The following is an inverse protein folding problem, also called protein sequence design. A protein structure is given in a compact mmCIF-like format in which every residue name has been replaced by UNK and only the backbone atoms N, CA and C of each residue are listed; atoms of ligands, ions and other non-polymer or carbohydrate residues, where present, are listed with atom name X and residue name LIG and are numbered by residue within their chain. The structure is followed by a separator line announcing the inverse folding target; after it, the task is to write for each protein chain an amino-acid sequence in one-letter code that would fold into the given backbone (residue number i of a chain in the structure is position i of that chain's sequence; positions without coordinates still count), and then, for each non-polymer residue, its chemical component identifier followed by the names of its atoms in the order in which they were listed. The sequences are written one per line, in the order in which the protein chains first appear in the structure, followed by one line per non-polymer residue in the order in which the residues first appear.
data_IF_569216648990
#
_entry.id   IF_569216648990
#
_cell.length_a   1.000
_cell.length_b   1.000
_cell.length_c   1.000
_cell.angle_alpha   90.00
_cell.angle_beta   90.00
_cell.angle_gamma   90.00
#
_symmetry.space_group_name_H-M   'P 1'
#
loop_
_entity.id
_entity.type
_entity.pdbx_description
1 polymer ?
#
# COMPACT_ATOMS: atom_id res chain seq x y z
N UNK A 1 -58.72 57.80 -18.85
CA UNK A 1 -58.93 58.32 -17.85
C UNK A 1 -57.51 58.33 -17.07
N UNK A 2 -57.42 59.54 -16.42
CA UNK A 2 -56.25 60.45 -15.46
C UNK A 2 -55.63 59.37 -14.87
N UNK A 3 -54.55 59.63 -14.51
CA UNK A 3 -53.33 61.09 -14.30
C UNK A 3 -52.17 60.76 -13.78
N UNK A 4 -51.48 61.64 -14.22
CA UNK A 4 -50.02 61.92 -14.29
C UNK A 4 -50.05 62.76 -12.86
N UNK A 5 -48.73 61.94 -11.94
CA UNK A 5 -47.93 62.69 -11.17
C UNK A 5 -46.26 62.76 -11.32
N UNK A 6 -45.95 63.48 -11.67
CA UNK A 6 -44.66 64.13 -12.11
C UNK A 6 -44.30 64.00 -10.22
N UNK A 7 -43.12 64.02 -9.69
CA UNK A 7 -42.40 64.59 -8.44
C UNK A 7 -40.85 64.73 -8.75
N UNK A 8 -40.43 65.64 -8.44
CA UNK A 8 -38.85 66.14 -8.42
C UNK A 8 -37.44 65.47 -8.36
N UNK A 9 -36.75 66.14 -9.27
CA UNK A 9 -35.26 65.74 -8.91
C UNK A 9 -34.56 66.19 -7.81
N UNK A 10 -33.93 65.53 -6.88
CA UNK A 10 -33.08 66.34 -5.92
C UNK A 10 -31.77 65.67 -6.12
N UNK A 11 -30.62 66.55 -6.57
CA UNK A 11 -29.40 66.11 -6.81
C UNK A 11 -28.61 66.02 -5.33
N UNK A 12 -28.17 65.57 -5.03
CA UNK A 12 -27.38 65.54 -3.62
C UNK A 12 -25.95 65.45 -4.56
N UNK A 13 -25.14 66.14 -4.37
CA UNK A 13 -23.49 66.09 -4.67
C UNK A 13 -22.74 65.59 -3.27
N UNK A 14 -22.58 64.76 -3.55
CA UNK A 14 -21.34 63.69 -2.03
C UNK A 14 -20.39 63.90 -2.65
N UNK A 15 -19.01 64.00 -2.06
CA UNK A 15 -17.76 64.40 -2.29
C UNK A 15 -17.37 63.05 -1.78
N UNK A 16 -16.45 61.67 -2.62
CA UNK A 16 -15.87 60.91 -2.14
C UNK A 16 -14.88 61.46 -1.64
N UNK A 17 -14.26 61.22 -0.42
CA UNK A 17 -12.95 61.10 -0.12
C UNK A 17 -12.26 59.68 -0.29
N UNK A 18 -11.68 59.54 -1.03
CA UNK A 18 -10.74 58.45 -1.33
C UNK A 18 -9.62 57.48 -0.52
N UNK A 19 -10.06 57.04 0.38
CA UNK A 19 -9.22 56.74 1.32
C UNK A 19 -8.42 55.03 0.54
N UNK A 20 -7.11 54.88 0.34
CA UNK A 20 -6.05 53.93 -0.29
C UNK A 20 -6.42 53.59 -0.01
N UNK A 21 -7.03 51.94 0.32
CA UNK A 21 -6.06 50.86 1.32
C UNK A 21 -5.27 49.93 0.08
N UNK A 22 -4.06 50.20 0.39
CA UNK A 22 -3.65 49.42 -0.18
C UNK A 22 -3.78 48.02 -0.17
N UNK A 23 -3.91 47.34 -1.31
CA UNK A 23 -4.20 45.65 -0.75
C UNK A 23 -2.82 44.65 -1.03
N UNK A 24 -2.57 44.27 0.48
CA UNK A 24 -1.28 43.66 0.26
C UNK A 24 -1.48 42.18 -0.90
N UNK A 25 -0.65 42.26 -1.77
CA UNK A 25 -0.64 40.43 -1.96
C UNK A 25 -0.48 39.58 -1.17
N UNK A 26 -1.23 38.60 -1.21
CA UNK A 26 -1.00 37.41 -0.10
C UNK A 26 0.29 36.45 -0.95
N UNK A 27 1.16 36.65 -0.15
CA UNK A 27 2.73 36.17 -0.21
C UNK A 27 2.58 34.54 -0.93
N UNK A 28 3.09 34.33 -1.90
CA UNK A 28 2.79 32.55 -2.57
C UNK A 28 2.87 31.67 -1.07
N UNK A 29 2.62 30.80 -0.39
CA UNK A 29 2.85 30.02 -0.27
C UNK A 29 4.13 29.27 -0.28
N UNK A 30 5.77 29.82 0.59
CA UNK A 30 6.33 29.10 0.19
C UNK A 30 6.33 27.88 0.32
N UNK A 31 6.64 26.83 -0.40
CA UNK A 31 6.51 25.31 -0.44
C UNK A 31 8.37 24.92 0.48
N UNK A 32 7.95 24.50 1.42
CA UNK A 32 9.07 24.07 2.28
C UNK A 32 9.55 22.80 1.58
N UNK A 33 11.03 23.20 1.34
CA UNK A 33 12.14 22.26 1.07
C UNK A 33 11.84 20.89 1.66
N UNK A 34 11.61 20.10 0.37
CA UNK A 34 11.76 18.61 0.90
C UNK A 34 13.04 18.38 1.57
N UNK A 35 12.52 17.80 3.56
CA UNK A 35 12.88 17.71 3.88
C UNK A 35 13.99 16.18 3.98
N UNK A 36 15.02 16.11 3.56
CA UNK A 36 15.87 15.42 3.64
C UNK A 36 15.59 13.97 4.01
N UNK A 37 14.99 13.02 3.02
CA UNK A 37 14.34 11.98 3.86
C UNK A 37 15.99 11.06 4.57
N UNK A 38 15.84 11.15 6.05
CA UNK A 38 16.93 9.95 6.36
C UNK A 38 16.21 8.17 5.98
N UNK A 39 17.01 7.83 5.15
CA UNK A 39 16.49 6.49 5.16
C UNK A 39 16.24 5.79 6.14
N UNK A 40 14.66 4.81 6.94
CA UNK A 40 14.69 4.35 8.11
C UNK A 40 15.68 3.33 8.63
N UNK A 41 16.88 4.18 9.43
CA UNK A 41 17.65 3.18 10.13
C UNK A 41 16.69 1.62 10.84
N UNK A 42 17.09 0.16 10.04
CA UNK A 42 16.33 -0.62 10.70
C UNK A 42 17.05 -1.03 12.16
N UNK A 43 16.43 -0.53 12.87
CA UNK A 43 16.69 -0.59 14.37
C UNK A 43 17.08 -1.56 14.80
N UNK A 44 16.24 -2.97 15.13
CA UNK A 44 16.82 -3.94 15.57
C UNK A 44 15.23 -5.34 14.34
N UNK A 45 16.26 -6.30 14.52
CA UNK A 45 15.35 -7.45 13.43
C UNK A 45 15.46 -8.25 15.10
N UNK A 46 13.91 -9.21 14.68
CA UNK A 46 13.42 -9.85 15.56
C UNK A 46 13.64 -11.19 14.67
N UNK A 47 14.06 -12.73 14.76
CA UNK A 47 14.04 -13.99 14.58
C UNK A 47 12.95 -14.25 14.86
N UNK A 48 11.83 -14.44 13.61
CA UNK A 48 10.80 -15.39 14.52
C UNK A 48 10.93 -17.50 14.13
N UNK A 49 11.51 -17.62 13.08
CA UNK A 49 11.92 -18.34 12.08
C UNK A 49 13.12 -17.75 11.18
N UNK A 50 13.74 -19.76 11.06
CA UNK A 50 15.51 -19.49 9.68
C UNK A 50 14.84 -18.51 8.60
N UNK A 51 13.67 -18.46 8.45
CA UNK A 51 13.34 -17.52 6.83
C UNK A 51 12.52 -16.33 7.45
N UNK A 52 12.23 -16.12 8.56
CA UNK A 52 10.55 -15.37 9.10
C UNK A 52 11.47 -13.85 10.12
N UNK A 53 11.23 -12.69 9.76
CA UNK A 53 12.28 -11.99 10.34
C UNK A 53 10.93 -10.93 10.20
N UNK A 54 10.89 -10.15 11.77
CA UNK A 54 10.58 -8.40 11.55
C UNK A 54 11.77 -7.70 11.75
N UNK A 55 11.76 -6.53 11.23
CA UNK A 55 12.82 -5.68 11.32
C UNK A 55 11.75 -4.38 11.65
N UNK A 56 12.46 -3.65 12.51
CA UNK A 56 11.27 -1.99 13.20
C UNK A 56 11.86 -1.15 12.02
N UNK A 57 11.03 -0.42 11.75
CA UNK A 57 10.80 0.53 10.75
C UNK A 57 10.55 1.60 11.71
N UNK A 58 10.40 1.89 12.92
CA UNK A 58 10.06 2.72 13.36
C UNK A 58 8.48 3.30 14.15
N UNK A 59 8.26 3.92 14.99
CA UNK A 59 6.71 4.40 15.30
C UNK A 59 5.13 3.19 15.57
N UNK A 60 5.98 1.76 16.15
CA UNK A 60 5.01 0.83 15.92
C UNK A 60 5.07 0.15 14.80
N UNK A 61 5.79 0.22 13.44
CA UNK A 61 5.67 -0.64 12.19
C UNK A 61 6.78 -1.35 11.81
N UNK A 62 6.54 -2.14 11.78
CA UNK A 62 7.62 -3.55 11.09
C UNK A 62 7.58 -3.84 9.90
N UNK A 63 8.72 -4.26 9.10
CA UNK A 63 8.82 -5.00 7.91
C UNK A 63 8.72 -6.08 8.49
N UNK A 64 7.51 -7.35 8.00
CA UNK A 64 7.72 -8.94 7.98
C UNK A 64 8.39 -9.23 7.16
N UNK A 65 9.38 -9.77 6.81
CA UNK A 65 10.46 -10.50 5.76
C UNK A 65 10.65 -11.71 6.30
N UNK A 66 9.59 -12.30 4.52
CA UNK A 66 9.26 -13.90 4.72
C UNK A 66 10.72 -14.30 3.48
N UNK A 67 11.38 -15.43 3.93
CA UNK A 67 12.05 -15.69 2.37
C UNK A 67 11.73 -17.26 2.28
N UNK A 68 10.76 -16.99 1.27
CA UNK A 68 9.85 -18.99 0.81
C UNK A 68 9.81 -19.00 -0.46
N UNK A 69 10.69 -19.31 -1.58
CA UNK A 69 12.10 -18.79 -1.30
C UNK A 69 12.84 -17.51 -1.64
N UNK A 70 11.79 -16.73 -2.31
CA UNK A 70 12.45 -15.41 -2.62
C UNK A 70 11.72 -14.82 -1.41
N UNK A 71 12.15 -13.46 -1.52
CA UNK A 71 12.21 -12.28 -0.33
C UNK A 71 9.94 -11.85 -0.95
N UNK A 72 9.57 -12.07 0.65
CA UNK A 72 8.09 -11.65 0.42
C UNK A 72 7.88 -10.65 1.53
N UNK A 73 7.84 -9.54 1.44
CA UNK A 73 7.38 -8.63 2.39
C UNK A 73 5.97 -8.00 2.61
N UNK A 74 5.67 -8.43 3.82
CA UNK A 74 4.31 -7.66 4.34
C UNK A 74 4.88 -6.42 5.23
N UNK A 75 3.68 -5.89 5.93
CA UNK A 75 4.14 -4.95 7.03
C UNK A 75 3.01 -5.08 8.23
N UNK A 76 3.31 -4.61 9.05
CA UNK A 76 2.43 -4.83 10.78
C UNK A 76 3.07 -3.56 11.24
N UNK A 77 1.80 -2.83 11.46
CA UNK A 77 1.48 -1.58 11.90
C UNK A 77 1.16 -1.52 13.55
N UNK A 78 1.36 -1.28 14.51
CA UNK A 78 0.27 -0.88 16.05
C UNK A 78 -0.11 0.02 15.49
N UNK A 79 -1.63 0.12 15.92
CA UNK A 79 -2.18 1.63 16.09
C UNK A 79 -2.83 1.99 17.06
N UNK A 80 -3.26 3.16 17.08
CA UNK A 80 -3.21 3.94 18.67
C UNK A 80 -4.30 3.16 19.52
N UNK A 81 -5.14 2.66 19.18
CA UNK A 81 -5.87 1.78 19.99
C UNK A 81 -5.39 0.40 20.24
N UNK A 82 -4.27 -0.22 20.14
CA UNK A 82 -3.38 -1.60 20.43
C UNK A 82 -3.75 -2.05 18.74
N UNK A 83 -5.14 -2.08 18.20
CA UNK A 83 -4.96 -3.31 16.83
C UNK A 83 -3.78 -2.98 16.33
N UNK A 84 -3.21 -4.22 15.74
CA UNK A 84 -2.30 -4.38 14.63
C UNK A 84 -2.57 -4.54 13.29
N UNK A 85 -2.39 -4.13 12.23
CA UNK A 85 -3.01 -4.11 11.29
C UNK A 85 -1.66 -4.56 10.39
N UNK A 86 -2.14 -5.67 9.75
CA UNK A 86 -1.21 -6.29 8.35
C UNK A 86 -1.15 -6.24 7.04
N UNK A 87 -0.34 -5.25 6.42
CA UNK A 87 -0.50 -4.77 4.95
C UNK A 87 0.48 -5.97 4.15
N UNK A 88 -0.78 -6.85 3.55
CA UNK A 88 -0.36 -8.04 2.87
C UNK A 88 -0.48 -9.17 3.76
N UNK A 89 -0.19 -10.53 3.52
CA UNK A 89 -0.42 -11.24 4.51
C UNK A 89 1.21 -11.71 4.35
N UNK A 90 2.17 -13.23 5.28
CA UNK A 90 3.17 -13.69 5.15
C UNK A 90 2.41 -14.93 4.08
N UNK A 91 3.67 -15.40 2.96
CA UNK A 91 2.96 -16.34 2.29
C UNK A 91 2.86 -17.29 2.43
N UNK A 92 2.73 -17.96 3.78
CA UNK A 92 1.94 -19.13 4.26
C UNK A 92 1.24 -19.19 5.62
N UNK A 93 0.63 -19.92 5.99
CA UNK A 93 -0.74 -19.85 7.28
C UNK A 93 0.82 -20.30 8.65
N UNK A 94 1.56 -21.39 8.47
CA UNK A 94 2.18 -20.94 9.38
C UNK A 94 3.08 -19.81 9.73
N UNK A 95 3.85 -19.21 8.84
CA UNK A 95 4.71 -17.77 9.02
C UNK A 95 3.86 -16.92 9.33
N UNK A 96 2.15 -17.03 9.27
CA UNK A 96 1.77 -16.08 9.70
C UNK A 96 0.81 -16.28 11.27
N UNK A 97 1.13 -17.58 11.45
CA UNK A 97 0.64 -17.92 13.36
C UNK A 97 1.98 -17.28 14.13
N UNK A 98 3.33 -17.66 13.25
CA UNK A 98 4.41 -17.45 14.39
C UNK A 98 4.68 -15.75 14.62
N UNK A 99 4.13 -14.82 13.27
CA UNK A 99 3.62 -13.60 13.60
C UNK A 99 2.67 -13.12 15.16
N UNK A 100 1.44 -13.86 14.46
CA UNK A 100 0.64 -13.51 15.38
C UNK A 100 0.46 -14.27 16.98
N UNK A 101 1.56 -14.85 16.93
CA UNK A 101 2.14 -15.78 18.47
C UNK A 101 3.35 -14.63 19.14
N UNK A 102 4.24 -13.89 18.23
CA UNK A 102 4.46 -12.61 18.94
C UNK A 102 4.39 -11.84 19.28
N UNK A 103 2.98 -11.28 18.18
CA UNK A 103 2.03 -10.23 18.67
C UNK A 103 1.76 -10.81 20.15
N UNK A 104 0.95 -11.98 20.88
CA UNK A 104 0.22 -12.41 21.81
C UNK A 104 1.62 -12.27 22.54
N UNK A 105 2.43 -12.89 22.27
CA UNK A 105 3.84 -12.64 23.51
C UNK A 105 4.97 -11.74 24.13
N UNK A 106 4.30 -10.74 22.92
CA UNK A 106 4.79 -9.37 23.57
C UNK A 106 4.29 -8.32 23.58
N UNK A 107 3.01 -8.07 23.26
CA UNK A 107 1.88 -7.25 23.41
C UNK A 107 0.58 -7.97 24.22
N UNK A 108 0.43 -9.00 24.05
CA UNK A 108 -0.89 -9.79 25.01
C UNK A 108 -1.58 -9.94 24.02
N UNK A 109 -3.12 -10.29 24.01
CA UNK A 109 -3.78 -10.32 23.43
C UNK A 109 -4.38 -9.21 22.77
N UNK A 110 -4.12 -9.12 21.37
CA UNK A 110 -4.67 -7.64 20.46
C UNK A 110 -5.39 -7.93 19.32
N UNK A 111 -6.42 -7.36 19.14
CA UNK A 111 -7.16 -6.75 17.99
C UNK A 111 -6.26 -7.18 16.77
N UNK A 112 -6.46 -8.10 15.56
CA UNK A 112 -5.79 -7.82 14.63
C UNK A 112 -6.65 -7.45 13.19
N UNK A 113 -5.98 -6.73 12.38
CA UNK A 113 -7.01 -6.39 11.17
C UNK A 113 -6.02 -7.22 9.71
N UNK A 114 -6.13 -7.99 9.17
CA UNK A 114 -5.36 -7.95 7.59
C UNK A 114 -6.34 -7.59 6.43
N UNK A 115 -5.15 -6.80 5.87
CA UNK A 115 -5.32 -6.28 4.07
C UNK A 115 -4.66 -6.85 3.44
N UNK A 116 -5.40 -7.54 1.68
CA UNK A 116 -4.90 -8.09 1.32
C UNK A 116 -4.33 -6.99 0.21
N UNK A 117 -3.60 -7.21 -0.23
CA UNK A 117 -3.24 -6.34 -1.66
C UNK A 117 -3.00 -7.08 -3.11
N UNK A 118 -3.86 -7.98 -2.94
CA UNK A 118 -4.10 -8.69 -4.74
C UNK A 118 -4.20 -10.27 -4.36
N UNK A 119 -4.42 -11.53 -5.34
CA UNK A 119 -4.37 -12.24 -5.32
C UNK A 119 -3.55 -13.29 -5.39
N UNK A 120 -2.04 -12.78 -5.68
CA UNK A 120 -1.01 -13.53 -5.82
C UNK A 120 -0.89 -14.02 -4.22
N UNK A 121 0.06 -15.19 -3.72
CA UNK A 121 0.19 -15.70 -2.40
C UNK A 121 1.05 -15.13 -1.97
N UNK A 122 1.97 -14.51 -2.50
CA UNK A 122 2.30 -13.33 -1.65
C UNK A 122 1.81 -12.11 -0.82
N UNK A 123 0.70 -12.03 -1.18
CA UNK A 123 -0.56 -11.30 -0.70
C UNK A 123 -1.31 -11.52 0.03
N UNK A 124 -1.65 -12.67 0.03
CA UNK A 124 -2.75 -13.21 0.96
C UNK A 124 -2.64 -15.10 1.28
N UNK A 125 -1.67 -15.53 1.30
CA UNK A 125 -1.12 -17.17 1.45
C UNK A 125 -1.57 -17.52 3.17
N UNK A 126 -1.25 -16.27 3.79
CA UNK A 126 -1.31 -16.55 5.66
C UNK A 126 -2.82 -16.67 5.81
N UNK A 127 -3.63 -16.16 4.83
CA UNK A 127 -5.10 -15.49 5.43
C UNK A 127 -6.11 -16.77 6.14
N UNK A 128 -5.47 -18.47 5.96
CA UNK A 128 -5.84 -19.02 6.60
C UNK A 128 -5.85 -19.02 8.45
N UNK A 129 -4.53 -18.67 8.67
CA UNK A 129 -4.06 -18.41 9.97
C UNK A 129 -4.73 -17.58 10.86
N UNK A 130 -5.07 -16.06 9.73
CA UNK A 130 -5.75 -15.14 10.68
C UNK A 130 -7.27 -15.40 10.57
N UNK A 131 -7.90 -16.10 9.48
CA UNK A 131 -9.38 -16.71 9.55
C UNK A 131 -9.87 -17.64 10.94
N UNK A 132 -8.60 -18.65 10.94
CA UNK A 132 -9.06 -19.41 12.02
C UNK A 132 -8.60 -18.97 13.49
N UNK A 133 -7.66 -17.47 13.63
CA UNK A 133 -7.80 -16.94 14.66
C UNK A 133 -8.78 -16.12 15.29
N UNK A 134 -10.11 -15.75 14.20
CA UNK A 134 -11.40 -15.12 13.83
C UNK A 134 -11.23 -13.76 13.92
N UNK A 135 -9.80 -13.40 13.06
CA UNK A 135 -9.49 -12.11 12.69
C UNK A 135 -10.52 -11.82 11.40
N UNK A 136 -10.54 -10.56 10.96
CA UNK A 136 -11.02 -10.15 9.83
C UNK A 136 -9.89 -9.25 8.67
N UNK A 137 -10.31 -10.36 7.45
CA UNK A 137 -9.51 -10.01 6.44
C UNK A 137 -9.97 -9.01 5.82
N UNK A 138 -9.63 -8.10 5.04
CA UNK A 138 -10.36 -7.69 4.20
C UNK A 138 -9.75 -7.52 2.44
N UNK A 139 -10.13 -7.57 1.64
CA UNK A 139 -10.05 -7.56 0.55
C UNK A 139 -10.73 -6.81 -1.00
N UNK A 140 -10.14 -6.77 -1.89
CA UNK A 140 -11.18 -5.76 -2.74
C UNK A 140 -11.64 -7.37 -3.35
N UNK A 141 -13.36 -7.54 -4.05
CA UNK A 141 -13.80 -7.63 -5.03
C UNK A 141 -13.38 -8.62 -6.14
N UNK A 142 -12.08 -7.67 -6.78
CA UNK A 142 -12.03 -7.99 -7.57
C UNK A 142 -10.60 -9.22 -7.37
N UNK A 143 -10.16 -8.66 -6.34
CA UNK A 143 -9.26 -10.02 -5.72
C UNK A 143 -9.68 -11.51 -5.24
N UNK A 144 -10.84 -11.27 -4.84
CA UNK A 144 -12.22 -12.58 -4.65
C UNK A 144 -12.18 -13.21 -6.03
N UNK A 145 -12.73 -12.54 -7.05
CA UNK A 145 -12.90 -12.99 -8.13
C UNK A 145 -11.21 -13.41 -8.83
N UNK A 146 -10.90 -12.68 -9.44
CA UNK A 146 -9.30 -13.59 -9.55
C UNK A 146 -8.91 -14.52 -8.94
N UNK A 147 -9.17 -14.45 -7.40
CA UNK A 147 -8.17 -16.01 -7.42
C UNK A 147 -9.28 -17.08 -7.20
N UNK A 148 -10.65 -16.98 -7.57
CA UNK A 148 -11.38 -17.64 -7.28
C UNK A 148 -11.38 -18.04 -9.06
N UNK A 149 -10.98 -17.45 -10.31
CA UNK A 149 -10.91 -17.55 -11.58
C UNK A 149 -9.60 -17.97 -11.70
N UNK A 150 -8.31 -17.84 -11.29
CA UNK A 150 -6.96 -17.83 -11.81
C UNK A 150 -6.03 -18.59 -10.68
N UNK A 151 -6.66 -18.49 -9.25
CA UNK A 151 -5.61 -19.21 -7.93
C UNK A 151 -4.89 -20.38 -8.66
N UNK A 152 -5.26 -21.53 -9.02
CA UNK A 152 -4.52 -22.77 -9.78
C UNK A 152 -3.50 -22.14 -10.89
N UNK A 153 -4.23 -21.28 -11.61
CA UNK A 153 -2.92 -20.81 -12.10
C UNK A 153 -1.29 -19.84 -11.82
N UNK A 154 -2.07 -19.48 -10.97
CA UNK A 154 -1.16 -18.99 -10.05
C UNK A 154 -0.50 -19.67 -9.68
N UNK A 155 -1.03 -20.72 -8.68
CA UNK A 155 -0.28 -21.98 -8.09
C UNK A 155 0.98 -22.38 -9.02
N UNK A 156 0.85 -22.40 -10.43
CA UNK A 156 1.55 -23.35 -11.40
C UNK A 156 1.67 -22.26 -11.85
N UNK A 157 2.39 -21.08 -12.02
CA UNK A 157 3.52 -20.10 -11.76
C UNK A 157 4.44 -20.26 -10.99
N UNK A 158 3.85 -19.96 -9.79
CA UNK A 158 4.76 -19.91 -8.67
C UNK A 158 5.57 -21.28 -8.42
N UNK A 159 5.20 -22.34 -8.48
CA UNK A 159 5.70 -23.63 -8.35
C UNK A 159 7.11 -23.94 -9.68
N UNK A 160 6.58 -23.29 -11.17
CA UNK A 160 7.03 -23.05 -11.79
C UNK A 160 8.71 -22.03 -11.40
N UNK A 161 8.91 -21.13 -11.06
CA UNK A 161 9.69 -20.33 -10.19
C UNK A 161 10.36 -20.68 -9.42
N UNK A 162 10.09 -22.34 -8.61
CA UNK A 162 10.42 -22.91 -8.17
C UNK A 162 11.17 -24.36 -8.25
N UNK A 163 12.42 -23.82 -8.84
CA UNK A 163 13.06 -25.13 -10.09
C UNK A 163 13.50 -26.05 -9.38
N UNK A 164 14.30 -26.01 -8.34
CA UNK A 164 14.31 -27.19 -6.87
C UNK A 164 13.17 -28.15 -6.65
N UNK A 165 12.82 -29.76 -7.24
CA UNK A 165 11.79 -30.03 -7.30
C UNK A 165 11.88 -30.51 -5.63
N UNK A 166 13.52 -30.70 -4.86
CA UNK A 166 13.11 -31.33 -3.39
C UNK A 166 13.28 -30.05 -2.49
N UNK A 167 13.04 -28.74 -2.73
CA UNK A 167 12.58 -27.39 -1.91
C UNK A 167 11.86 -27.75 -1.35
N UNK A 168 11.46 -27.39 0.23
CA UNK A 168 10.28 -27.46 1.13
C UNK A 168 9.51 -26.93 0.39
N UNK A 169 10.03 -25.16 -0.06
CA UNK A 169 8.71 -24.38 -0.36
C UNK A 169 8.39 -24.95 -1.00
N UNK A 170 8.91 -25.59 -2.83
CA UNK A 170 8.01 -26.57 -3.44
C UNK A 170 6.67 -27.18 -2.74
N UNK A 171 6.97 -28.08 -1.93
CA UNK A 171 5.73 -28.87 -1.52
C UNK A 171 4.98 -27.77 -0.48
N UNK A 172 5.23 -26.77 0.20
CA UNK A 172 4.59 -25.97 1.05
C UNK A 172 3.17 -24.84 -0.09
N UNK A 173 4.08 -24.44 -1.30
CA UNK A 173 2.72 -24.14 -2.13
C UNK A 173 1.99 -24.99 -3.04
N UNK A 174 2.48 -26.41 -3.55
CA UNK A 174 1.74 -27.26 -3.50
C UNK A 174 0.46 -27.34 -2.44
N UNK A 175 1.24 -27.37 -1.38
CA UNK A 175 -0.48 -28.00 -1.00
C UNK A 175 -0.93 -26.61 0.04
N UNK A 176 -0.48 -25.50 -0.41
CA UNK A 176 -1.09 -23.99 0.23
C UNK A 176 -2.44 -23.95 -0.19
N UNK A 177 -3.35 -23.57 0.93
CA UNK A 177 -4.94 -23.52 0.36
C UNK A 177 -5.40 -21.98 0.27
N UNK A 178 -5.40 -21.85 -0.49
CA UNK A 178 -6.41 -20.16 -1.25
C UNK A 178 -7.51 -20.07 0.20
N UNK A 179 -7.35 -18.82 0.92
CA UNK A 179 -8.18 -18.85 1.70
C UNK A 179 -8.75 -17.25 1.26
N UNK A 180 -10.00 -16.92 0.54
CA UNK A 180 -10.17 -15.77 0.83
C UNK A 180 -10.56 -14.51 1.56
N UNK A 181 -10.52 -13.21 1.59
CA UNK A 181 -10.90 -12.33 2.53
C UNK A 181 -12.57 -12.45 2.87
N UNK A 182 -13.30 -12.34 4.10
CA UNK A 182 -14.10 -12.18 4.51
C UNK A 182 -15.12 -10.44 4.40
N UNK A 183 -13.88 -9.85 4.31
CA UNK A 183 -14.63 -8.22 4.51
C UNK A 183 -13.84 -7.92 3.06
N UNK A 184 -15.31 -7.86 2.10
CA UNK A 184 -14.39 -7.28 0.59
C UNK A 184 -15.11 -5.83 0.71
N UNK A 185 -14.44 -5.33 -0.27
CA UNK A 185 -14.67 -3.57 -0.55
C UNK A 185 -14.79 -4.01 -2.40
N UNK A 186 -15.52 -2.79 -2.91
CA UNK A 186 -15.34 -2.37 -4.02
C UNK A 186 -14.04 -2.18 -4.60
N UNK A 187 -12.72 -2.58 -5.53
CA UNK A 187 -11.75 -1.96 -5.46
C UNK A 187 -11.41 -0.81 -6.35
N UNK A 188 -12.64 -0.56 -7.14
CA UNK A 188 -13.02 1.39 -7.30
C UNK A 188 -12.98 2.34 -6.73
N UNK A 189 -13.49 2.09 -5.20
CA UNK A 189 -13.53 2.62 -4.16
C UNK A 189 -11.93 3.05 -3.03
N UNK A 190 -11.55 1.84 -3.09
CA UNK A 190 -10.48 1.91 -2.04
C UNK A 190 -10.93 1.19 -0.82
N UNK A 191 -10.87 1.48 0.24
CA UNK A 191 -11.15 1.29 1.78
C UNK A 191 -10.08 2.11 2.68
N UNK A 192 -10.44 2.86 3.84
CA UNK A 192 -10.42 3.96 4.82
C UNK A 192 -10.76 3.06 5.88
N UNK A 193 -9.84 2.44 6.79
CA UNK A 193 -10.14 1.74 8.40
C UNK A 193 -9.69 3.15 9.29
N UNK A 194 -9.93 2.95 10.45
CA UNK A 194 -10.26 3.72 11.13
C UNK A 194 -9.63 3.30 12.39
N UNK A 195 -8.75 3.90 13.33
CA UNK A 195 -7.83 3.02 14.30
C UNK A 195 -7.49 4.52 15.55
N UNK A 196 -8.20 4.33 16.83
CA UNK A 196 -7.25 5.30 17.49
C UNK A 196 -7.11 6.96 17.39
N UNK A 197 -8.03 7.29 16.16
CA UNK A 197 -7.99 8.65 15.16
C UNK A 197 -6.69 8.35 14.36
N UNK A 198 -6.22 7.56 14.11
CA UNK A 198 -5.17 7.31 12.95
C UNK A 198 -5.94 6.41 11.96
N UNK A 199 -5.75 6.48 10.90
CA UNK A 199 -6.09 6.02 8.96
C UNK A 199 -5.49 5.25 8.60
N UNK A 200 -5.72 3.98 7.85
CA UNK A 200 -5.23 3.03 7.02
C UNK A 200 -6.10 2.77 5.93
N UNK A 201 -5.40 3.41 4.45
CA UNK A 201 -5.95 3.71 3.58
C UNK A 201 -5.56 2.75 2.47
N UNK A 202 -6.52 2.08 1.72
CA UNK A 202 -6.53 0.84 0.95
C UNK A 202 -6.54 1.85 -0.70
N UNK A 203 -5.85 1.89 -1.42
CA UNK A 203 -5.75 2.52 -2.65
C UNK A 203 -5.56 1.82 -3.76
N UNK A 204 -6.32 1.89 -4.55
CA UNK A 204 -6.46 1.22 -6.42
C UNK A 204 -5.54 2.34 -7.25
N UNK A 205 -4.23 2.25 -8.03
CA UNK A 205 -4.12 3.05 -8.44
C UNK A 205 -4.30 3.04 -10.03
N UNK A 206 -5.21 1.89 -10.09
CA UNK A 206 -5.72 1.31 -11.50
C UNK A 206 -4.74 -0.28 -11.32
N UNK A 207 -4.49 -1.26 -12.73
CA UNK A 207 -4.02 -2.08 -13.49
C UNK A 207 -2.75 -1.82 -13.16
N UNK A 208 -1.84 -2.55 -12.62
CA UNK A 208 -0.42 -2.48 -12.77
C UNK A 208 0.56 -3.86 -12.78
N UNK A 209 1.27 -4.46 -11.72
CA UNK A 209 1.97 -5.58 -11.91
C UNK A 209 0.72 -6.83 -12.30
N UNK A 210 -0.32 -6.58 -11.89
CA UNK A 210 -1.74 -7.51 -11.51
C UNK A 210 -2.93 -6.31 -11.49
N UNK A 211 -4.06 -7.04 -12.03
CA UNK A 211 -5.19 -6.09 -12.35
C UNK A 211 -5.93 -5.46 -10.97
N UNK A 212 -5.63 -6.58 -9.62
CA UNK A 212 -6.12 -6.30 -8.28
C UNK A 212 -5.17 -5.78 -7.52
N UNK A 213 -3.89 -5.09 -8.03
CA UNK A 213 -2.96 -4.59 -7.18
C UNK A 213 -3.29 -3.93 -6.53
N UNK A 214 -3.61 -2.89 -5.08
CA UNK A 214 -3.31 -1.96 -4.12
C UNK A 214 -2.68 -1.59 -3.22
N UNK A 215 -2.26 -0.60 -2.98
CA UNK A 215 -0.80 0.32 -2.01
C UNK A 215 -1.96 0.18 -0.57
N UNK A 216 -0.98 -0.08 0.39
CA UNK A 216 -1.48 0.33 1.71
C UNK A 216 -0.99 1.52 2.22
N UNK A 217 -1.76 2.57 2.74
CA UNK A 217 -0.72 3.94 3.20
C UNK A 217 -1.46 4.11 4.40
N UNK A 218 -0.21 4.45 5.35
CA UNK A 218 -0.23 5.04 6.94
C UNK A 218 -0.09 6.41 6.67
N UNK A 219 -0.86 7.21 6.25
CA UNK A 219 -0.75 8.70 6.26
C UNK A 219 -0.01 9.32 7.62
N UNK A 220 -0.74 9.17 9.21
CA UNK A 220 0.01 9.42 9.69
C UNK A 220 1.99 9.00 10.47
N UNK A 221 1.84 7.91 9.85
CA UNK A 221 3.05 7.41 9.48
C UNK A 221 4.14 7.50 8.85
N UNK A 222 3.52 8.28 7.76
CA UNK A 222 4.19 8.96 6.16
C UNK A 222 4.84 7.35 6.06
N UNK A 223 3.88 6.08 5.91
CA UNK A 223 4.41 4.83 5.35
C UNK A 223 3.30 4.45 4.57
N UNK A 224 4.06 4.19 3.09
CA UNK A 224 3.66 3.63 1.74
C UNK A 224 3.81 2.40 2.24
N UNK A 225 3.34 1.34 1.95
CA UNK A 225 3.34 -0.18 1.71
C UNK A 225 2.29 -0.29 -0.05
N UNK A 226 3.48 -0.70 -0.94
CA UNK A 226 3.07 -0.97 -2.51
C UNK A 226 3.18 -1.95 -2.77
N UNK A 227 3.39 -3.65 -2.54
CA UNK A 227 3.40 -4.64 -2.48
C UNK A 227 4.05 -4.79 -3.70
N UNK A 228 3.53 -5.80 -4.97
CA UNK A 228 4.23 -5.76 -5.94
C UNK A 228 3.87 -4.74 -7.10
N UNK A 229 3.27 -3.81 -7.13
CA UNK A 229 3.25 -2.71 -7.56
C UNK A 229 4.77 -1.59 -7.23
N UNK A 230 5.30 -1.82 -6.80
CA UNK A 230 6.57 -1.64 -6.09
C UNK A 230 8.17 -2.06 -6.31
N UNK A 231 9.33 -1.98 -7.28
CA UNK A 231 9.78 -2.63 -8.02
C UNK A 231 11.18 -2.09 -7.35
N UNK A 232 11.50 -3.49 -6.38
CA UNK A 232 12.70 -2.56 -5.22
C UNK A 232 14.30 -3.43 -5.96
N UNK A 233 13.86 -4.57 -7.34
CA UNK A 233 14.84 -4.76 -8.09
C UNK A 233 15.54 -4.13 -9.22
N UNK A 234 16.32 -4.80 -9.84
CA UNK A 234 16.84 -3.75 -11.69
C UNK A 234 15.54 -4.70 -12.31
N UNK A 235 14.98 -5.73 -12.19
CA UNK A 235 14.21 -6.30 -13.34
C UNK A 235 12.54 -6.09 -12.73
N UNK A 236 11.38 -6.07 -13.69
CA UNK A 236 10.13 -6.02 -13.95
C UNK A 236 9.72 -7.51 -12.37
N UNK A 237 10.28 -8.69 -12.86
CA UNK A 237 9.64 -9.86 -12.28
C UNK A 237 8.67 -10.61 -12.87
N UNK A 238 7.67 -11.29 -12.55
CA UNK A 238 6.39 -11.51 -13.19
C UNK A 238 5.61 -10.48 -13.75
N UNK A 239 5.47 -10.40 -14.73
CA UNK A 239 5.02 -9.43 -15.74
C UNK A 239 3.74 -10.18 -16.31
N UNK A 240 3.31 -11.21 -16.04
CA UNK A 240 2.23 -11.98 -17.27
C UNK A 240 0.84 -11.56 -17.02
N UNK A 241 0.80 -10.75 -16.19
CA UNK A 241 -0.52 -10.12 -15.94
C UNK A 241 -0.51 -8.48 -15.94
N UNK A 242 0.41 -7.73 -16.00
CA UNK A 242 0.86 -6.66 -16.03
C UNK A 242 0.32 -6.11 -16.64
N UNK A 243 -0.30 -4.86 -16.63
CA UNK A 243 -0.78 -3.55 -17.71
C UNK A 243 0.07 -2.43 -17.16
N UNK A 244 1.72 -3.01 -18.11
CA UNK A 244 2.57 -2.04 -18.42
C UNK A 244 2.34 -0.72 -19.34
N UNK A 245 0.89 -0.60 -19.66
CA UNK A 245 1.02 0.70 -19.96
C UNK A 245 0.35 1.75 -19.03
N UNK A 246 -0.35 1.09 -18.45
CA UNK A 246 -0.89 1.40 -17.11
C UNK A 246 -0.11 1.88 -15.85
N UNK A 247 0.59 0.76 -15.62
CA UNK A 247 1.93 0.81 -14.02
C UNK A 247 2.21 1.87 -14.08
N UNK A 248 2.88 2.55 -14.85
CA UNK A 248 3.97 4.07 -14.52
C UNK A 248 3.18 5.30 -14.13
N UNK A 249 1.69 4.99 -14.53
CA UNK A 249 0.81 6.02 -13.87
C UNK A 249 0.23 5.82 -12.51
N UNK A 250 -0.28 4.67 -12.47
CA UNK A 250 -0.57 4.10 -11.21
C UNK A 250 0.66 4.34 -9.74
N UNK A 251 1.85 4.22 -10.55
CA UNK A 251 3.20 4.47 -9.55
C UNK A 251 3.55 6.12 -9.02
N UNK A 252 2.92 6.86 -10.23
CA UNK A 252 3.14 8.75 -9.98
C UNK A 252 2.04 8.79 -9.47
N UNK A 253 0.53 8.27 -9.29
CA UNK A 253 -0.57 8.91 -8.24
C UNK A 253 0.39 8.46 -7.05
N UNK A 254 0.87 7.58 -6.55
CA UNK A 254 1.29 7.35 -5.79
C UNK A 254 2.47 8.02 -5.22
N UNK A 255 3.01 8.73 -6.01
CA UNK A 255 4.57 10.15 -5.29
C UNK A 255 3.94 11.13 -5.12
N UNK A 256 2.67 11.80 -4.88
CA UNK A 256 1.79 12.37 -4.65
C UNK A 256 1.50 12.55 -3.09
N UNK A 257 1.40 11.82 -2.53
CA UNK A 257 1.34 11.29 -1.15
C UNK A 257 2.53 11.95 -0.61
N UNK A 258 2.90 12.37 0.74
CA UNK A 258 3.43 12.65 1.63
C UNK A 258 4.26 11.37 2.64
N UNK A 259 5.37 10.98 1.80
CA UNK A 259 5.92 9.44 2.15
C UNK A 259 7.01 9.51 2.98
N UNK A 260 7.61 9.31 3.72
CA UNK A 260 8.73 8.98 4.72
C UNK A 260 9.62 7.39 4.58
N UNK A 261 8.52 6.26 4.15
CA UNK A 261 9.35 5.04 4.57
C UNK A 261 8.45 4.20 3.28
N UNK A 262 8.77 3.43 2.08
CA UNK A 262 8.11 2.53 1.65
C UNK A 262 9.09 1.29 1.87
N UNK A 263 7.98 0.24 1.41
CA UNK A 263 7.95 -0.78 1.50
C UNK A 263 7.51 -1.43 0.08
N UNK A 264 8.07 -2.61 -0.84
CA UNK A 264 7.60 -3.51 -1.71
C UNK A 264 7.50 -4.66 -1.15
N UNK A 265 6.42 -5.30 -1.71
CA UNK A 265 6.69 -6.63 -1.52
C UNK A 265 8.19 -7.70 -1.72
N UNK A 266 9.04 -7.30 -2.91
CA UNK A 266 10.75 -7.71 -2.53
C UNK A 266 11.66 -6.85 -2.96
N UNK A 267 12.22 -7.23 -2.42
CA UNK A 267 13.49 -6.92 -1.94
C UNK A 267 13.82 -5.97 -0.61
N UNK A 268 15.14 -5.04 -0.95
CA UNK A 268 15.65 -4.68 0.74
C UNK A 268 15.00 -3.27 1.20
N UNK A 269 14.50 -2.46 0.18
CA UNK A 269 14.68 -1.05 0.05
C UNK A 269 13.62 -0.49 0.41
N UNK A 270 13.71 1.03 1.69
CA UNK A 270 12.86 1.28 1.80
C UNK A 270 13.01 2.74 1.85
N UNK A 271 13.48 3.68 1.56
CA UNK A 271 13.66 4.76 0.85
C UNK A 271 12.26 5.88 -0.29
N UNK A 272 12.07 6.70 -0.38
CA UNK A 272 10.47 7.07 -1.02
C UNK A 272 11.18 6.98 -3.04
N UNK A 273 12.78 7.18 -2.94
CA UNK A 273 13.47 7.12 -4.18
C UNK A 273 12.76 5.71 -4.44
N UNK A 274 12.05 4.86 -4.10
CA UNK A 274 11.65 3.35 -4.46
C UNK A 274 10.69 3.71 -5.93
N UNK A 275 10.15 4.74 -5.39
CA UNK A 275 8.78 5.16 -6.72
C UNK A 275 9.73 5.17 -7.92
N UNK A 276 10.29 6.17 -7.71
CA UNK A 276 10.93 6.83 -9.11
C UNK A 276 11.65 5.39 -9.84
N UNK A 277 12.89 4.87 -8.90
CA UNK A 277 12.88 3.41 -9.02
C UNK A 277 12.20 2.65 -9.82
N UNK A 278 10.94 2.60 -9.26
CA UNK A 278 10.00 1.24 -10.28
C UNK A 278 9.61 1.84 -11.91
N UNK A 279 9.88 3.59 -11.43
CA UNK A 279 9.14 4.36 -13.05
C UNK A 279 10.56 4.04 -13.96
N UNK A 280 11.86 4.18 -13.45
CA UNK A 280 12.84 4.38 -14.40
C UNK A 280 13.10 2.02 -14.85
N UNK A 281 12.89 1.53 -14.02
CA UNK A 281 12.77 -0.13 -14.52
C UNK A 281 11.67 -0.39 -15.31
N UNK A 282 10.92 0.41 -15.18
CA UNK A 282 9.48 0.07 -16.05
C UNK A 282 9.78 0.72 -17.73
N UNK A 283 10.48 1.97 -17.41
CA UNK A 283 11.01 2.15 -18.80
C UNK A 283 12.00 1.51 -19.61
N UNK A 284 13.16 1.36 -18.68
CA UNK A 284 13.83 0.13 -19.43
C UNK A 284 13.58 -0.86 -20.21
N UNK A 285 12.28 -1.59 -19.08
CA UNK A 285 11.84 -2.99 -19.92
C UNK A 285 10.83 -2.37 -21.16
N UNK A 286 10.53 -1.29 -21.13
CA UNK A 286 9.61 -0.67 -22.86
C UNK A 286 10.20 -0.66 -23.39
N UNK A 287 11.75 -0.18 -23.39
CA UNK A 287 12.62 0.14 -24.89
C UNK A 287 13.43 -0.98 -25.01
N UNK A 288 13.46 -2.00 -25.96
CA UNK A 288 14.02 -3.09 -26.52
C UNK A 288 15.26 -2.78 -26.02
N UNK A 289 16.28 -3.64 -25.66
CA UNK A 289 17.62 -3.26 -25.98
C UNK A 289 18.11 -3.51 -27.32
N UNK A 290 18.27 -2.52 -28.10
CA UNK A 290 19.23 -2.63 -29.38
C UNK A 290 19.86 -3.82 -29.77
N UNK A 291 19.85 -4.16 -30.67
CA UNK A 291 20.87 -5.39 -31.13
C UNK A 291 22.63 -4.87 -31.13
#
# INVERSE_FOLDING_TARGET
MKSLRRIATALLIAAALSCGVAVGEPAAPTLAAPSRAVAPTVAAEITLAPDLHLLRLGAGAYLVRHVCPFVCNSVLVEMPDGTFVFGGTPGFPNSAQLVLDWIVREHGPRPVVAVNTGYHFDNLGGNAAFRAAGFPVHGSDLTVRLLAERGETMRALTLGFIADPTSPYRAAHAALQFVPPDHVYPIERGLTLHFGGEEVRVLFPGPTQAPDKVAIYFPDRRLLYGSCLLLAGDRTGNIAEADLGHWPEGVRQLMALPIDVVVAAHGPRLDPGLLQHTLDVLARHATPSQP
#
